data_IF_637860471919
#
_entry.id   IF_637860471919
#
_cell.length_a   1.000
_cell.length_b   1.000
_cell.length_c   1.000
_cell.angle_alpha   90.00
_cell.angle_beta   90.00
_cell.angle_gamma   90.00
#
_symmetry.space_group_name_H-M   'P 1'
#
loop_
_entity.id
_entity.type
_entity.pdbx_description
1 polymer ?
#
# COMPACT_ATOMS: atom_id res chain seq x y z
N UNK A 1 3.72 -45.32 -42.59
CA UNK A 1 2.61 -44.02 -43.20
C UNK A 1 1.98 -43.71 -41.53
N UNK A 2 1.51 -44.46 -40.51
CA UNK A 2 1.42 -43.83 -39.47
C UNK A 2 1.95 -43.00 -38.08
N UNK A 3 3.76 -42.42 -38.56
CA UNK A 3 3.97 -42.19 -37.84
C UNK A 3 4.47 -40.32 -38.10
N UNK A 4 4.32 -40.11 -39.28
CA UNK A 4 4.57 -39.14 -40.22
C UNK A 4 3.43 -38.14 -39.75
N UNK A 5 1.80 -38.69 -39.79
CA UNK A 5 0.82 -38.09 -39.86
C UNK A 5 0.62 -37.27 -38.31
N UNK A 6 0.76 -37.93 -37.10
CA UNK A 6 1.03 -37.10 -35.72
C UNK A 6 1.94 -36.15 -35.23
N UNK A 7 3.49 -35.82 -36.35
CA UNK A 7 4.46 -34.79 -36.50
C UNK A 7 3.44 -33.62 -36.84
N UNK A 8 2.80 -33.89 -37.75
CA UNK A 8 1.36 -32.41 -38.61
C UNK A 8 0.56 -32.18 -38.10
N UNK A 9 0.12 -32.85 -36.93
CA UNK A 9 -1.26 -32.46 -36.23
C UNK A 9 -0.44 -31.31 -35.31
N UNK A 10 0.80 -31.69 -34.27
CA UNK A 10 1.32 -30.97 -33.69
C UNK A 10 1.54 -29.44 -33.46
N UNK A 11 1.92 -29.66 -35.01
CA UNK A 11 2.49 -28.24 -35.82
C UNK A 11 1.21 -27.23 -36.03
N UNK A 12 0.35 -27.56 -36.62
CA UNK A 12 -0.84 -26.73 -37.00
C UNK A 12 -1.59 -26.60 -35.72
N UNK A 13 -1.50 -27.28 -34.18
CA UNK A 13 -1.96 -26.69 -32.95
C UNK A 13 -1.38 -25.61 -32.24
N UNK A 14 0.12 -25.14 -32.90
CA UNK A 14 0.62 -24.66 -32.31
C UNK A 14 0.93 -23.34 -32.84
N UNK A 15 -0.12 -22.96 -34.29
CA UNK A 15 -0.08 -21.66 -34.96
C UNK A 15 -1.11 -20.96 -34.63
N UNK A 16 -2.24 -21.48 -33.94
CA UNK A 16 -3.30 -21.25 -33.63
C UNK A 16 -3.74 -20.34 -32.52
N UNK A 17 -2.24 -20.35 -31.47
CA UNK A 17 -1.91 -19.34 -30.50
C UNK A 17 -0.96 -17.94 -30.89
N UNK A 18 -0.64 -17.69 -31.83
CA UNK A 18 0.32 -16.87 -32.66
C UNK A 18 -0.08 -16.02 -33.61
N UNK A 19 -1.62 -15.72 -33.43
CA UNK A 19 -2.49 -14.59 -33.96
C UNK A 19 -3.71 -13.16 -33.30
N UNK A 20 -2.96 -14.12 -31.89
CA UNK A 20 -4.43 -12.38 -31.15
C UNK A 20 -3.23 -11.49 -30.59
N UNK A 21 -1.87 -10.92 -31.21
CA UNK A 21 -1.39 -10.43 -30.60
C UNK A 21 -0.38 -9.75 -31.94
N UNK A 22 -0.25 -8.35 -31.98
CA UNK A 22 0.28 -7.43 -32.88
C UNK A 22 -1.10 -6.98 -34.06
N UNK A 23 -1.96 -6.73 -34.00
CA UNK A 23 -2.38 -5.22 -34.60
C UNK A 23 -1.46 -4.29 -33.70
N UNK A 24 -0.14 -3.84 -34.82
CA UNK A 24 0.54 -2.51 -34.55
C UNK A 24 -0.96 -1.05 -34.68
N UNK A 25 -1.23 -0.86 -33.39
CA UNK A 25 -1.39 0.63 -32.81
C UNK A 25 -0.92 1.82 -34.10
N UNK A 26 -0.24 1.37 -35.19
CA UNK A 26 0.35 2.48 -36.01
C UNK A 26 1.59 3.61 -35.35
N UNK A 27 1.70 3.19 -33.85
CA UNK A 27 2.46 3.48 -32.72
C UNK A 27 3.98 3.79 -33.84
N UNK A 28 4.72 4.74 -33.90
CA UNK A 28 5.88 4.51 -34.14
C UNK A 28 6.82 3.97 -32.93
N UNK A 29 7.74 3.17 -32.97
CA UNK A 29 8.83 2.28 -32.43
C UNK A 29 10.07 3.37 -32.22
N UNK A 30 10.68 3.43 -30.72
CA UNK A 30 11.71 4.05 -30.79
C UNK A 30 12.72 3.34 -30.16
N UNK A 31 13.71 3.55 -30.43
CA UNK A 31 15.33 3.02 -29.93
C UNK A 31 14.73 3.07 -28.26
N UNK A 32 15.14 1.93 -27.72
CA UNK A 32 15.60 1.38 -26.11
C UNK A 32 16.90 2.07 -25.45
N UNK A 33 16.88 3.19 -25.20
CA UNK A 33 17.82 4.20 -24.99
C UNK A 33 18.41 4.07 -23.35
N UNK A 34 17.05 3.23 -22.64
CA UNK A 34 17.44 3.41 -20.94
C UNK A 34 18.69 2.88 -20.48
N UNK A 35 19.17 1.70 -20.81
CA UNK A 35 19.99 1.13 -20.07
C UNK A 35 19.66 0.90 -18.93
N UNK A 36 18.84 0.56 -18.76
CA UNK A 36 18.13 0.18 -17.44
C UNK A 36 19.04 -1.54 -16.75
N UNK A 37 18.52 -1.63 -15.50
CA UNK A 37 19.20 -3.14 -15.32
C UNK A 37 18.18 -3.87 -14.95
N UNK A 38 18.25 -4.87 -15.14
CA UNK A 38 17.64 -6.10 -15.19
C UNK A 38 15.80 -6.10 -14.47
N UNK A 39 16.57 -5.01 -12.86
CA UNK A 39 15.00 -5.65 -11.56
C UNK A 39 14.32 -4.07 -12.24
N UNK A 40 15.05 -2.66 -12.37
CA UNK A 40 14.33 -1.75 -13.20
C UNK A 40 13.86 -1.88 -14.28
N UNK A 41 14.40 -3.07 -15.14
CA UNK A 41 13.48 -2.95 -16.38
C UNK A 41 12.17 -3.54 -16.10
N UNK A 42 12.05 -4.31 -14.47
CA UNK A 42 10.71 -5.31 -14.61
C UNK A 42 9.97 -4.59 -14.27
N UNK A 43 10.08 -3.89 -13.49
CA UNK A 43 9.41 -2.75 -12.46
C UNK A 43 8.84 -2.23 -13.41
N UNK A 44 9.60 -1.28 -14.62
CA UNK A 44 8.82 -0.24 -15.67
C UNK A 44 7.78 -1.38 -16.58
N UNK A 45 8.25 -2.58 -17.24
CA UNK A 45 7.84 -3.31 -18.35
C UNK A 45 6.67 -4.32 -18.03
N UNK A 46 6.33 -4.03 -16.89
CA UNK A 46 4.67 -5.07 -16.49
C UNK A 46 3.70 -4.00 -16.83
N UNK A 47 2.85 -5.19 -17.30
CA UNK A 47 1.25 -4.69 -17.46
C UNK A 47 0.21 -5.66 -17.47
N UNK A 48 -0.80 -5.16 -16.79
CA UNK A 48 -1.99 -6.08 -16.34
C UNK A 48 -2.82 -5.25 -16.64
N UNK A 49 -4.49 -5.72 -16.39
CA UNK A 49 -5.63 -5.38 -17.32
C UNK A 49 -6.61 -5.82 -15.85
N UNK A 50 -7.30 -5.30 -14.88
CA UNK A 50 -8.11 -5.09 -13.56
C UNK A 50 -9.31 -5.99 -14.42
N UNK A 51 -10.36 -6.38 -13.34
CA UNK A 51 -11.87 -6.90 -13.91
C UNK A 51 -12.60 -5.89 -14.19
N UNK A 52 -12.16 -5.14 -14.14
CA UNK A 52 -13.16 -3.53 -14.65
C UNK A 52 -12.48 -3.18 -16.10
N UNK A 53 -11.39 -3.54 -16.47
CA UNK A 53 -11.03 -3.43 -17.82
C UNK A 53 -10.34 -2.23 -18.35
N UNK A 54 -9.45 -1.52 -16.87
CA UNK A 54 -8.52 -0.73 -16.39
C UNK A 54 -7.01 -0.99 -17.19
N UNK A 55 -6.55 -0.77 -17.86
CA UNK A 55 -5.33 -1.01 -18.22
C UNK A 55 -4.07 -0.45 -17.17
N UNK A 56 -3.41 -1.25 -16.80
CA UNK A 56 -2.27 -0.78 -15.95
C UNK A 56 -1.07 -0.72 -16.72
N UNK A 57 -0.39 0.23 -17.30
CA UNK A 57 0.05 0.60 -18.49
C UNK A 57 2.05 0.55 -18.02
N UNK A 58 2.85 0.04 -19.02
CA UNK A 58 4.44 -0.05 -18.46
C UNK A 58 4.87 1.50 -18.15
N UNK A 59 5.64 1.22 -17.48
CA UNK A 59 6.53 3.12 -17.51
C UNK A 59 7.78 3.12 -18.10
N UNK A 60 8.19 4.42 -18.85
CA UNK A 60 9.57 4.75 -19.48
C UNK A 60 10.57 4.98 -18.37
N UNK A 61 10.51 6.08 -18.21
CA UNK A 61 11.61 6.96 -16.87
C UNK A 61 10.98 6.81 -15.25
N UNK A 62 11.34 6.92 -14.32
CA UNK A 62 11.19 7.72 -13.05
C UNK A 62 11.30 9.17 -13.23
N UNK A 63 10.55 9.83 -12.79
CA UNK A 63 10.50 11.05 -12.53
C UNK A 63 11.27 11.32 -10.89
N UNK A 64 12.44 12.15 -11.06
CA UNK A 64 12.99 11.93 -9.98
C UNK A 64 12.10 13.32 -8.61
N UNK A 65 12.07 12.93 -7.57
CA UNK A 65 11.55 13.81 -6.47
C UNK A 65 10.58 13.65 -6.09
N UNK A 66 9.50 12.22 -6.69
CA UNK A 66 8.25 11.91 -6.37
C UNK A 66 8.02 11.00 -5.65
N UNK A 67 7.61 10.89 -4.37
CA UNK A 67 7.00 9.60 -3.54
C UNK A 67 5.89 9.29 -3.27
N UNK A 68 5.93 7.65 -2.94
CA UNK A 68 4.72 7.03 -2.61
C UNK A 68 4.92 6.35 -1.65
N UNK A 69 4.09 6.87 -0.10
CA UNK A 69 4.06 5.87 0.94
C UNK A 69 3.03 5.30 0.94
N UNK A 70 3.15 4.19 1.87
CA UNK A 70 1.76 3.68 2.56
C UNK A 70 1.73 3.26 3.54
N UNK A 71 0.76 3.30 4.15
CA UNK A 71 0.40 2.98 6.02
C UNK A 71 0.08 1.38 5.99
N UNK A 72 0.98 1.03 6.55
CA UNK A 72 0.88 -0.44 6.65
C UNK A 72 1.11 -1.07 7.82
N UNK A 73 0.14 -1.85 8.22
CA UNK A 73 -0.73 -2.86 9.62
C UNK A 73 0.14 -3.56 9.82
N UNK A 74 1.00 -3.86 11.07
CA UNK A 74 1.94 -4.82 11.33
C UNK A 74 1.13 -5.70 12.51
N UNK A 75 0.08 -6.02 12.86
CA UNK A 75 -0.41 -6.02 14.32
C UNK A 75 -1.80 -7.33 14.15
N UNK A 76 -1.70 -7.87 13.00
CA UNK A 76 -2.67 -9.34 12.50
C UNK A 76 -1.97 -10.29 13.60
N UNK A 77 -2.92 -11.17 14.08
CA UNK A 77 -2.37 -12.24 15.09
C UNK A 77 -1.86 -11.59 16.30
N UNK A 78 -1.26 -10.60 16.92
CA UNK A 78 -0.97 -10.10 18.08
C UNK A 78 -2.06 -10.11 19.41
N UNK A 79 -3.21 -9.74 18.63
CA UNK A 79 -4.15 -9.80 19.73
C UNK A 79 -5.26 -10.08 19.54
N UNK A 80 -5.38 -11.56 18.87
CA UNK A 80 -5.69 -12.30 18.54
C UNK A 80 -6.40 -14.02 19.18
N UNK A 81 -4.83 -13.84 20.54
CA UNK A 81 -4.45 -14.62 21.39
C UNK A 81 -5.91 -15.19 22.45
N UNK A 82 -6.21 -16.56 22.17
CA UNK A 82 -7.09 -16.80 22.76
C UNK A 82 -8.97 -16.91 21.92
N UNK A 83 -9.05 -16.03 21.11
CA UNK A 83 -9.95 -16.19 20.57
C UNK A 83 -10.45 -17.27 20.05
N UNK A 84 -11.86 -18.14 20.08
CA UNK A 84 -12.36 -19.07 20.09
C UNK A 84 -12.30 -19.55 18.16
N UNK A 85 -12.11 -18.35 17.52
CA UNK A 85 -12.37 -18.55 16.22
C UNK A 85 -12.04 -17.44 15.87
N UNK A 86 -12.06 -17.15 14.03
CA UNK A 86 -11.57 -16.45 13.51
C UNK A 86 -12.85 -15.46 13.43
N UNK A 87 -13.49 -14.12 13.63
CA UNK A 87 -15.02 -13.42 13.20
C UNK A 87 -14.64 -12.87 11.98
N UNK A 88 -15.66 -12.85 11.19
CA UNK A 88 -15.68 -12.23 10.00
C UNK A 88 -16.71 -11.80 9.85
N UNK A 89 -17.22 -10.67 9.45
CA UNK A 89 -18.08 -9.31 9.82
C UNK A 89 -19.05 -10.29 8.16
N UNK A 90 -18.62 -10.34 7.24
CA UNK A 90 -19.31 -10.60 5.70
C UNK A 90 -19.43 -11.94 6.27
N UNK A 91 -19.52 -13.33 6.83
CA UNK A 91 -19.80 -14.18 7.36
C UNK A 91 -20.81 -14.35 8.49
N UNK A 92 -20.31 -13.50 9.81
CA UNK A 92 -21.45 -13.21 10.28
C UNK A 92 -22.95 -12.60 10.35
N UNK A 93 -23.07 -11.68 9.41
CA UNK A 93 -24.24 -10.47 8.89
C UNK A 93 -24.50 -11.88 7.75
N UNK A 94 -24.38 -12.58 6.90
CA UNK A 94 -24.71 -13.59 6.38
C UNK A 94 -25.33 -14.78 6.99
N UNK A 95 -24.84 -15.14 7.91
CA UNK A 95 -25.51 -15.96 9.27
C UNK A 95 -26.68 -15.69 9.76
N UNK A 96 -26.66 -14.13 10.50
CA UNK A 96 -27.54 -13.53 11.22
C UNK A 96 -27.52 -12.01 11.61
N UNK A 97 -27.49 -11.58 11.17
CA UNK A 97 -26.81 -9.69 10.67
C UNK A 97 -27.59 -8.92 11.73
N UNK A 98 -28.60 -9.42 12.43
CA UNK A 98 -29.29 -9.05 13.97
C UNK A 98 -28.62 -9.30 14.54
N UNK A 99 -28.24 -10.48 14.89
CA UNK A 99 -27.37 -10.98 16.04
C UNK A 99 -26.00 -10.04 16.56
N UNK A 100 -25.42 -9.60 15.11
CA UNK A 100 -24.14 -8.96 15.22
C UNK A 100 -24.66 -7.56 15.84
N UNK A 101 -25.90 -6.92 15.22
CA UNK A 101 -25.89 -5.53 16.08
C UNK A 101 -26.29 -5.50 17.83
N UNK A 102 -27.00 -6.84 18.17
CA UNK A 102 -27.70 -6.56 19.72
C UNK A 102 -26.85 -7.27 20.50
N UNK A 103 -26.77 -5.81 21.42
CA UNK A 103 -25.23 -5.28 22.51
C UNK A 103 -25.95 -6.92 23.44
N UNK A 104 -26.67 -7.68 23.16
CA UNK A 104 -27.23 -8.53 24.44
C UNK A 104 -26.37 -10.03 23.70
N UNK A 105 -25.87 -10.03 22.84
CA UNK A 105 -25.10 -11.09 21.76
C UNK A 105 -23.71 -10.75 22.46
N UNK A 106 -23.07 -11.26 23.25
CA UNK A 106 -21.73 -11.26 23.32
C UNK A 106 -20.73 -11.53 22.93
N UNK A 107 -21.36 -12.73 21.88
CA UNK A 107 -20.05 -13.20 21.01
C UNK A 107 -19.42 -12.38 20.25
N UNK A 108 -18.60 -12.51 19.72
CA UNK A 108 -17.14 -11.07 19.19
C UNK A 108 -16.82 -10.14 19.87
N UNK A 109 -17.50 -9.39 21.02
CA UNK A 109 -17.85 -8.29 21.99
C UNK A 109 -16.57 -7.95 22.26
N UNK A 110 -15.69 -6.62 21.86
CA UNK A 110 -14.61 -5.91 22.37
C UNK A 110 -13.35 -7.11 21.71
N UNK A 111 -13.66 -7.98 20.22
CA UNK A 111 -12.52 -8.27 20.00
C UNK A 111 -12.47 -7.84 18.35
N UNK A 112 -11.03 -7.99 17.91
CA UNK A 112 -11.16 -8.01 16.79
C UNK A 112 -12.09 -8.58 15.58
N UNK A 113 -12.10 -8.01 14.64
CA UNK A 113 -13.05 -9.14 13.23
C UNK A 113 -12.82 -8.45 11.99
N UNK A 114 -12.30 -9.62 11.06
CA UNK A 114 -12.16 -9.63 9.53
C UNK A 114 -13.53 -9.08 9.27
N UNK A 115 -13.17 -7.71 8.58
CA UNK A 115 -14.37 -7.20 7.40
C UNK A 115 -14.70 -8.23 6.44
N UNK A 116 -13.63 -9.08 6.04
CA UNK A 116 -14.02 -10.22 4.95
C UNK A 116 -12.45 -10.44 4.75
N UNK A 117 -12.56 -11.52 3.66
CA UNK A 117 -11.43 -12.56 3.93
C UNK A 117 -10.48 -11.98 2.82
N UNK A 118 -9.16 -12.02 3.42
CA UNK A 118 -8.09 -11.29 2.57
C UNK A 118 -7.75 -13.03 1.44
N UNK A 119 -7.04 -12.38 0.28
CA UNK A 119 -6.86 -13.39 -0.47
C UNK A 119 -5.69 -14.57 -0.05
N UNK A 120 -5.37 -14.15 1.09
CA UNK A 120 -4.40 -15.02 1.51
C UNK A 120 -4.71 -16.27 2.56
N UNK A 121 -5.91 -15.63 2.64
CA UNK A 121 -6.65 -15.95 3.85
C UNK A 121 -6.08 -15.49 5.46
N UNK A 122 -6.89 -15.65 6.66
CA UNK A 122 -6.86 -14.74 7.70
C UNK A 122 -5.33 -15.02 8.36
N UNK A 123 -4.08 -14.58 8.37
CA UNK A 123 -2.85 -14.28 8.42
C UNK A 123 -2.31 -13.48 9.93
N UNK A 124 -0.88 -13.81 10.23
CA UNK A 124 -0.36 -13.02 11.00
C UNK A 124 0.57 -12.03 10.54
N UNK A 125 1.01 -10.95 10.97
CA UNK A 125 1.92 -9.90 10.33
C UNK A 125 3.53 -10.38 10.50
N UNK A 126 3.44 -11.45 11.43
CA UNK A 126 4.83 -12.28 11.00
C UNK A 126 5.20 -13.21 10.85
N UNK A 127 4.27 -13.46 9.93
CA UNK A 127 4.22 -14.90 8.74
C UNK A 127 5.32 -14.62 7.47
N UNK A 128 6.17 -15.30 7.60
CA UNK A 128 7.41 -15.17 6.85
C UNK A 128 6.68 -15.33 4.98
N UNK A 129 5.76 -15.82 4.99
CA UNK A 129 4.95 -16.50 3.28
C UNK A 129 4.42 -15.32 2.98
N UNK A 130 3.77 -14.84 3.95
CA UNK A 130 2.98 -13.21 4.13
C UNK A 130 3.67 -12.12 3.05
N UNK A 131 4.94 -12.02 4.51
CA UNK A 131 5.85 -10.66 4.33
C UNK A 131 6.47 -10.71 2.99
N UNK A 132 6.58 -12.24 2.95
CA UNK A 132 7.35 -12.11 1.10
C UNK A 132 6.36 -11.37 -0.15
N UNK A 133 5.01 -11.89 0.08
CA UNK A 133 4.34 -11.57 -1.39
C UNK A 133 4.21 -10.11 -1.00
N UNK A 134 3.86 -9.78 0.33
CA UNK A 134 3.46 -8.18 0.43
C UNK A 134 4.81 -7.30 -0.19
N UNK A 135 5.87 -7.76 -0.14
CA UNK A 135 7.28 -7.18 -0.58
C UNK A 135 7.50 -7.25 -1.84
N UNK A 136 7.32 -8.39 -2.57
CA UNK A 136 7.03 -8.34 -3.37
C UNK A 136 6.04 -7.24 -4.60
N UNK A 137 5.35 -7.17 -3.97
CA UNK A 137 3.97 -6.12 -4.97
C UNK A 137 3.70 -5.35 -4.31
N UNK A 138 5.11 -4.57 -3.30
CA UNK A 138 4.72 -3.47 -3.23
C UNK A 138 5.74 -2.73 -3.86
N UNK A 139 6.94 -3.42 -3.96
CA UNK A 139 8.38 -3.30 -5.00
C UNK A 139 7.79 -3.31 -6.24
N UNK A 140 7.14 -4.18 -6.68
CA UNK A 140 6.35 -3.93 -8.15
C UNK A 140 5.74 -2.99 -8.39
N UNK A 141 4.61 -2.37 -7.21
CA UNK A 141 4.14 -1.37 -7.40
C UNK A 141 4.82 0.25 -7.25
N UNK A 142 6.03 0.17 -6.99
CA UNK A 142 6.68 1.27 -6.61
C UNK A 142 6.82 2.19 -5.70
N UNK A 143 6.19 1.48 -4.39
CA UNK A 143 5.92 2.12 -3.54
C UNK A 143 7.23 2.46 -2.87
N UNK A 144 7.55 3.30 -2.64
CA UNK A 144 8.97 4.22 -1.70
C UNK A 144 9.13 3.98 -0.62
N UNK A 145 8.03 3.98 0.30
CA UNK A 145 8.14 3.82 1.64
C UNK A 145 6.85 3.06 2.27
N UNK A 146 7.12 2.36 3.44
CA UNK A 146 5.90 1.63 4.30
C UNK A 146 6.11 2.91 5.79
N UNK A 147 5.21 2.92 6.14
CA UNK A 147 4.99 3.09 7.26
C UNK A 147 4.20 2.82 8.26
N UNK A 148 4.49 2.03 8.81
CA UNK A 148 4.15 1.18 10.00
C UNK A 148 3.41 1.86 10.89
N UNK A 149 2.52 1.38 11.42
CA UNK A 149 1.27 1.66 11.89
C UNK A 149 1.79 1.18 13.72
N UNK A 150 1.96 2.37 14.45
CA UNK A 150 2.42 2.18 16.14
C UNK A 150 1.69 3.39 16.68
N UNK A 151 0.46 3.77 16.21
CA UNK A 151 -0.45 5.10 16.47
C UNK A 151 -1.30 4.94 17.93
N UNK A 152 -1.16 3.45 18.31
CA UNK A 152 -1.74 3.20 19.37
C UNK A 152 -0.71 2.91 20.42
N UNK A 153 0.42 3.04 20.31
CA UNK A 153 1.68 2.77 21.10
C UNK A 153 2.22 1.43 20.93
N UNK A 154 1.71 0.74 20.89
CA UNK A 154 2.16 -0.74 20.55
C UNK A 154 3.55 -1.12 19.69
N UNK A 155 4.61 -0.86 20.20
CA UNK A 155 5.68 -1.17 19.02
C UNK A 155 5.40 -2.95 18.74
N UNK A 156 5.21 -3.47 17.55
CA UNK A 156 5.26 -4.86 17.07
C UNK A 156 6.68 -5.51 16.62
N UNK A 157 7.20 -5.52 17.97
CA UNK A 157 8.70 -6.09 17.39
C UNK A 157 8.97 -7.37 16.67
N UNK A 158 8.37 -7.91 16.88
CA UNK A 158 8.37 -9.61 16.07
C UNK A 158 8.16 -9.12 14.53
N UNK A 159 6.92 -8.77 14.09
CA UNK A 159 6.18 -8.56 13.07
C UNK A 159 7.44 -7.57 12.37
N UNK A 160 8.03 -6.50 13.07
CA UNK A 160 8.62 -5.45 12.00
C UNK A 160 10.23 -6.27 12.06
N UNK A 161 10.53 -6.78 12.45
CA UNK A 161 12.22 -7.30 12.75
C UNK A 161 11.83 -8.30 11.23
N UNK A 162 10.69 -9.13 11.46
CA UNK A 162 10.06 -10.06 10.40
C UNK A 162 10.46 -9.58 9.03
N UNK A 163 9.36 -8.24 9.08
CA UNK A 163 9.48 -7.48 7.57
C UNK A 163 10.49 -6.76 7.12
N UNK A 164 11.67 -6.29 8.64
CA UNK A 164 13.44 -5.67 8.26
C UNK A 164 14.17 -6.52 7.22
N UNK A 165 13.76 -7.90 7.97
CA UNK A 165 15.12 -9.36 7.68
C UNK A 165 14.45 -9.37 5.74
N UNK A 166 13.17 -9.27 5.76
CA UNK A 166 12.61 -9.85 4.19
C UNK A 166 13.11 -8.33 3.14
N UNK A 167 12.67 -7.69 3.36
CA UNK A 167 13.12 -6.02 3.14
C UNK A 167 14.50 -6.25 2.48
N UNK A 168 15.46 -6.57 3.77
CA UNK A 168 16.93 -6.81 3.41
C UNK A 168 17.56 -7.56 3.13
N UNK A 169 16.42 -8.87 2.94
CA UNK A 169 17.11 -10.03 2.16
C UNK A 169 16.56 -9.80 0.30
N UNK A 170 15.68 -8.89 0.12
CA UNK A 170 15.19 -8.50 -1.28
C UNK A 170 16.12 -7.44 -1.92
N UNK A 171 16.64 -6.43 -0.87
CA UNK A 171 17.18 -5.26 -0.97
C UNK A 171 18.49 -5.84 -1.94
N UNK A 172 19.45 -6.89 -1.10
CA UNK A 172 20.52 -7.36 -1.26
C UNK A 172 20.41 -8.28 -2.72
N UNK A 173 19.01 -8.81 -3.42
CA UNK A 173 19.27 -9.31 -4.52
C UNK A 173 19.35 -8.28 -5.50
N UNK A 174 19.45 -6.60 -5.12
CA UNK A 174 18.66 -5.73 -5.97
C UNK A 174 17.61 -4.89 -6.84
N UNK A 175 17.07 -5.50 -5.49
CA UNK A 175 15.79 -4.62 -5.88
C UNK A 175 15.64 -3.24 -4.92
N UNK A 176 14.98 -3.05 -5.32
CA UNK A 176 14.60 -1.15 -4.73
C UNK A 176 13.06 -1.41 -3.68
N UNK A 177 13.22 -2.41 -2.87
CA UNK A 177 12.42 -2.53 -1.66
C UNK A 177 12.30 -1.23 -1.32
N UNK A 178 10.84 -1.04 -1.11
CA UNK A 178 10.24 -0.49 0.16
C UNK A 178 11.04 0.45 1.30
N UNK A 179 11.35 1.50 1.35
CA UNK A 179 12.13 1.46 2.50
C UNK A 179 10.96 2.00 3.85
N UNK A 180 11.33 2.35 5.42
CA UNK A 180 10.40 2.18 6.38
C UNK A 180 10.71 3.84 7.40
N UNK A 181 9.30 4.09 7.68
CA UNK A 181 9.27 4.87 8.81
C UNK A 181 8.22 4.43 9.72
N UNK A 182 7.84 5.27 11.10
CA UNK A 182 7.11 5.17 11.71
C UNK A 182 6.00 5.52 12.03
N UNK A 183 4.55 5.89 12.14
CA UNK A 183 3.42 7.06 12.53
C UNK A 183 3.38 6.58 14.17
N UNK A 184 3.31 7.28 15.06
CA UNK A 184 2.81 7.54 16.47
C UNK A 184 1.40 8.36 16.38
N UNK A 185 1.06 8.23 17.42
CA UNK A 185 0.13 9.08 17.88
C UNK A 185 -0.12 9.54 19.27
N UNK A 186 -1.01 8.23 19.65
CA UNK A 186 -0.98 8.06 21.22
C UNK A 186 0.16 7.80 22.12
N UNK A 187 0.37 8.36 23.63
CA UNK A 187 1.84 8.48 23.66
C UNK A 187 3.07 8.36 22.82
N UNK A 188 3.14 9.28 21.39
CA UNK A 188 4.16 9.59 20.94
C UNK A 188 5.02 9.50 21.45
N UNK A 189 5.82 10.37 22.27
CA UNK A 189 7.32 10.71 22.49
C UNK A 189 7.72 9.03 23.87
N UNK A 190 6.95 8.44 24.09
CA UNK A 190 7.44 6.94 24.65
C UNK A 190 7.47 6.14 23.65
N UNK A 191 6.55 6.30 22.46
CA UNK A 191 6.89 5.27 21.24
C UNK A 191 7.85 5.44 20.29
N UNK A 192 8.13 6.69 20.03
CA UNK A 192 9.14 6.89 19.63
C UNK A 192 10.77 6.27 20.03
N UNK A 193 10.41 6.80 21.49
CA UNK A 193 11.70 6.34 22.35
C UNK A 193 12.13 5.05 22.53
N UNK A 194 10.68 3.93 22.64
CA UNK A 194 11.08 2.18 22.00
C UNK A 194 11.69 2.35 20.46
N UNK A 195 11.36 2.84 19.80
CA UNK A 195 11.88 2.57 18.67
C UNK A 195 12.74 3.06 18.09
N UNK A 196 13.32 4.48 18.09
CA UNK A 196 14.61 4.68 18.46
C UNK A 196 15.53 3.98 19.28
N UNK A 197 15.33 3.11 20.42
CA UNK A 197 16.50 2.41 21.36
C UNK A 197 16.69 0.98 20.57
N UNK A 198 15.12 0.86 19.70
CA UNK A 198 15.52 -0.83 19.56
C UNK A 198 16.05 -0.91 17.93
N UNK A 199 15.86 0.30 17.22
CA UNK A 199 16.34 0.32 15.77
C UNK A 199 17.38 1.21 15.49
N UNK A 200 17.16 2.65 16.02
CA UNK A 200 17.82 3.88 14.80
C UNK A 200 19.17 3.94 15.88
N UNK A 201 19.01 3.84 17.34
CA UNK A 201 20.21 4.22 18.16
C UNK A 201 21.27 2.81 17.86
N UNK A 202 21.10 1.88 17.53
CA UNK A 202 22.00 0.70 17.00
C UNK A 202 22.32 0.94 15.82
N UNK A 203 21.24 1.46 14.62
CA UNK A 203 22.17 1.75 13.46
C UNK A 203 21.57 -0.21 12.62
N UNK A 204 20.63 -0.45 12.81
CA UNK A 204 19.64 -1.56 12.48
C UNK A 204 19.23 -1.06 11.22
N UNK A 205 19.05 -1.65 9.93
CA UNK A 205 18.83 -1.89 8.99
C UNK A 205 18.74 0.02 8.93
N UNK A 206 20.00 0.26 8.53
CA UNK A 206 19.78 2.11 8.09
C UNK A 206 20.02 1.74 6.95
N UNK A 207 20.15 1.34 6.13
CA UNK A 207 19.84 1.43 4.51
C UNK A 207 18.46 0.76 3.78
N UNK A 208 17.58 0.63 5.23
CA UNK A 208 15.83 0.69 4.89
C UNK A 208 15.36 1.56 5.60
N UNK A 209 16.46 2.34 6.10
CA UNK A 209 15.28 4.12 6.85
C UNK A 209 14.82 4.66 5.43
N UNK A 210 13.46 5.07 5.32
CA UNK A 210 12.99 6.27 4.74
C UNK A 210 13.74 7.50 5.41
N UNK A 211 13.63 8.21 4.50
CA UNK A 211 14.22 9.74 4.83
C UNK A 211 13.89 10.62 2.85
N UNK A 212 13.52 11.69 3.22
CA UNK A 212 12.72 12.91 2.23
C UNK A 212 14.76 13.53 1.70
N UNK A 213 15.57 13.42 2.75
CA UNK A 213 16.60 14.48 2.57
C UNK A 213 17.60 13.00 3.41
N UNK A 214 18.33 14.07 4.39
CA UNK A 214 19.55 13.28 4.95
C UNK A 214 19.01 12.57 6.18
N UNK A 215 18.14 12.94 6.67
CA UNK A 215 17.42 12.86 7.72
C UNK A 215 16.03 11.76 8.14
N UNK A 216 16.06 10.69 8.70
CA UNK A 216 15.03 9.25 8.99
C UNK A 216 14.33 10.07 8.94
N UNK A 217 12.47 9.30 8.44
CA UNK A 217 11.76 10.17 8.89
C UNK A 217 10.73 9.15 9.89
N UNK A 218 10.38 10.35 10.78
CA UNK A 218 9.37 9.86 12.17
C UNK A 218 8.14 10.87 12.06
N UNK A 219 7.54 10.28 11.92
CA UNK A 219 5.67 10.93 12.02
C UNK A 219 5.00 10.91 13.91
N UNK A 220 4.73 12.00 14.60
CA UNK A 220 4.73 11.76 15.63
C UNK A 220 3.86 12.98 16.23
N UNK A 221 3.11 13.12 17.44
CA UNK A 221 2.18 13.87 17.89
C UNK A 221 3.13 14.59 19.15
N UNK A 222 3.34 15.87 18.74
CA UNK A 222 3.46 17.12 19.59
C UNK A 222 2.95 17.05 20.82
N UNK A 223 3.07 16.41 22.09
CA UNK A 223 2.99 16.96 23.46
C UNK A 223 3.80 15.87 24.72
N UNK A 224 2.69 15.75 25.81
CA UNK A 224 3.48 14.78 26.65
C UNK A 224 2.06 14.08 26.78
N UNK A 225 2.95 12.84 26.64
CA UNK A 225 2.04 11.21 26.86
C UNK A 225 1.47 11.80 28.22
N UNK A 226 0.02 10.78 28.02
CA UNK A 226 -0.17 10.92 29.22
C UNK A 226 -0.09 9.23 30.02
N UNK A 227 -0.41 9.76 31.54
CA UNK A 227 0.10 8.86 32.64
C UNK A 227 1.85 8.69 32.32
N UNK A 228 2.61 9.60 31.76
CA UNK A 228 4.16 9.81 31.69
C UNK A 228 4.57 9.57 32.62
N UNK A 229 5.64 8.93 32.96
CA UNK A 229 6.70 8.73 34.22
C UNK A 229 8.17 9.72 34.01
N UNK A 230 7.98 10.31 32.50
CA UNK A 230 9.31 11.18 32.26
C UNK A 230 8.55 12.30 32.61
N UNK A 231 9.49 13.57 33.46
CA UNK A 231 9.79 14.42 33.56
C UNK A 231 9.54 15.33 32.57
N UNK A 232 9.10 16.87 32.94
CA UNK A 232 9.04 17.43 32.07
C UNK A 232 10.71 17.69 30.86
N UNK A 233 11.62 18.09 31.99
CA UNK A 233 13.12 18.25 31.49
C UNK A 233 13.47 16.72 30.70
N UNK A 234 13.46 15.70 30.89
CA UNK A 234 13.53 14.43 29.88
C UNK A 234 12.52 14.49 28.51
N UNK A 235 11.32 14.75 28.56
CA UNK A 235 10.48 15.23 27.50
C UNK A 235 11.04 16.35 26.53
N UNK A 236 11.82 17.50 27.52
CA UNK A 236 12.04 18.58 26.40
C UNK A 236 13.53 17.99 25.80
N UNK A 237 14.25 17.62 26.42
CA UNK A 237 15.54 16.60 26.27
C UNK A 237 15.49 15.68 25.06
N UNK A 238 14.48 15.34 25.00
CA UNK A 238 14.14 13.89 24.08
C UNK A 238 13.58 14.74 22.59
N UNK A 239 12.59 15.24 22.66
CA UNK A 239 12.18 16.59 21.99
C UNK A 239 13.15 17.16 20.50
N UNK A 240 14.28 17.93 21.61
CA UNK A 240 15.45 17.95 20.96
C UNK A 240 16.36 17.38 20.14
N UNK A 241 16.28 16.38 20.80
CA UNK A 241 17.62 15.00 20.33
C UNK A 241 16.60 14.06 18.56
N UNK A 242 15.10 13.84 19.10
CA UNK A 242 14.82 13.39 18.34
C UNK A 242 14.47 14.55 17.07
N UNK A 243 14.66 15.63 17.18
CA UNK A 243 14.19 16.62 16.17
C UNK A 243 15.47 17.18 15.46
N UNK A 244 16.73 16.67 16.50
CA UNK A 244 18.66 16.60 15.51
C UNK A 244 17.98 15.35 14.93
N UNK A 245 17.97 14.28 15.06
CA UNK A 245 18.37 13.07 14.57
C UNK A 245 17.51 12.21 13.24
N UNK A 246 15.43 13.19 13.74
CA UNK A 246 15.00 12.59 12.82
C UNK A 246 14.29 13.96 11.87
N UNK A 247 14.00 13.63 10.34
CA UNK A 247 12.72 14.36 9.61
C UNK A 247 11.83 14.90 10.28
N UNK A 248 11.57 14.97 11.61
CA UNK A 248 10.06 14.73 12.52
C UNK A 248 8.93 15.35 12.05
N UNK A 249 8.09 14.80 11.47
CA UNK A 249 6.54 15.50 11.46
C UNK A 249 5.76 15.11 12.14
N UNK A 250 4.62 16.11 11.78
CA UNK A 250 3.63 15.95 13.03
C UNK A 250 2.85 15.12 12.51
N UNK A 251 2.28 14.16 13.24
CA UNK A 251 0.78 13.62 13.13
C UNK A 251 -0.28 13.63 12.73
N UNK A 252 -0.89 14.07 11.69
CA UNK A 252 -2.06 14.83 11.28
C UNK A 252 -2.99 13.89 11.72
N UNK A 253 -3.95 14.50 12.39
CA UNK A 253 -5.30 13.37 12.59
C UNK A 253 -6.65 14.14 12.11
N UNK A 254 -7.47 13.85 11.61
CA UNK A 254 -8.54 14.42 11.11
C UNK A 254 -9.72 14.98 11.72
N UNK A 255 -10.13 14.38 12.68
CA UNK A 255 -11.13 14.95 13.87
C UNK A 255 -10.77 15.89 14.94
N UNK A 256 -8.94 16.30 15.16
CA UNK A 256 -8.44 17.07 15.97
C UNK A 256 -8.52 18.39 16.00
N UNK A 257 -9.62 18.92 17.01
CA UNK A 257 -9.76 20.78 16.38
C UNK A 257 -8.76 21.52 16.51
N UNK A 258 -7.26 20.89 16.36
CA UNK A 258 -6.47 22.04 15.75
C UNK A 258 -5.95 22.59 14.97
N UNK A 259 -5.59 24.17 14.97
CA UNK A 259 -5.28 24.61 13.45
C UNK A 259 -3.78 23.23 13.10
N UNK A 260 -4.38 22.87 11.82
CA UNK A 260 -3.67 21.88 11.32
C UNK A 260 -2.06 22.54 10.45
N UNK A 261 -0.73 21.96 11.03
CA UNK A 261 0.85 22.38 10.19
C UNK A 261 0.50 21.89 9.32
N UNK A 262 -0.12 22.84 8.24
CA UNK A 262 0.34 22.82 6.89
C UNK A 262 1.71 22.84 6.30
N UNK A 263 2.64 22.94 7.37
CA UNK A 263 4.07 23.30 6.86
C UNK A 263 4.66 21.82 7.33
N UNK A 264 4.65 21.22 8.81
CA UNK A 264 5.61 20.02 9.06
C UNK A 264 4.61 19.04 9.26
N UNK A 265 3.04 18.81 9.27
CA UNK A 265 2.16 18.30 9.22
C UNK A 265 1.88 16.92 7.94
N UNK A 266 1.64 15.67 8.77
CA UNK A 266 1.92 14.71 7.90
C UNK A 266 0.57 14.05 7.96
N UNK A 267 -0.97 14.09 7.06
CA UNK A 267 -2.16 13.72 7.22
C UNK A 267 -1.83 12.07 6.95
N UNK A 268 -2.63 11.23 8.11
CA UNK A 268 -2.80 10.48 8.54
C UNK A 268 -4.18 9.82 7.00
N UNK A 269 -5.21 10.29 7.85
CA UNK A 269 -6.08 10.70 6.19
C UNK A 269 -6.79 12.21 6.23
N UNK A 270 -6.79 12.68 5.48
CA UNK A 270 -8.33 13.96 5.20
C UNK A 270 -9.48 13.60 4.97
N UNK A 271 -10.47 14.16 5.79
CA UNK A 271 -11.73 14.14 5.98
C UNK A 271 -12.55 15.13 4.60
N UNK A 272 -11.26 16.05 4.30
CA UNK A 272 -12.03 17.69 3.51
C UNK A 272 -11.77 17.18 1.85
N UNK A 273 -12.15 17.79 1.25
CA UNK A 273 -12.22 17.55 -0.56
C UNK A 273 -12.71 18.92 -1.03
N UNK A 274 -11.66 19.16 -2.03
CA UNK A 274 -10.05 18.47 -2.02
C UNK A 274 -9.38 18.45 -1.08
N UNK A 275 -8.40 17.22 -1.12
CA UNK A 275 -7.64 16.63 -0.04
C UNK A 275 -6.56 18.15 0.25
N UNK A 276 -6.03 18.26 1.72
CA UNK A 276 -5.56 19.46 2.04
C UNK A 276 -3.97 19.19 1.23
N UNK A 277 -3.47 19.97 1.41
CA UNK A 277 -2.00 20.14 0.72
C UNK A 277 -1.01 20.40 2.08
N UNK A 278 -0.16 19.40 2.37
CA UNK A 278 0.39 19.49 3.90
C UNK A 278 2.43 20.08 2.71
N UNK A 279 2.44 20.89 2.31
CA UNK A 279 3.90 21.02 2.22
C UNK A 279 4.43 20.13 1.22
N UNK A 280 3.97 19.51 -0.08
CA UNK A 280 4.15 18.54 -0.47
C UNK A 280 3.46 17.27 -0.58
N UNK A 281 2.78 16.60 0.81
CA UNK A 281 2.10 15.50 0.90
C UNK A 281 1.12 16.17 0.67
N UNK A 282 0.35 15.34 0.14
CA UNK A 282 -1.43 14.78 0.37
C UNK A 282 -1.62 13.28 0.46
N UNK A 283 -2.52 13.12 1.41
CA UNK A 283 -3.23 12.13 1.62
C UNK A 283 -4.58 11.02 0.95
N UNK A 284 -4.29 9.96 0.72
CA UNK A 284 -5.35 9.01 -0.67
C UNK A 284 -5.60 8.20 0.05
N UNK A 285 -6.71 8.15 0.36
CA UNK A 285 -7.80 7.25 0.97
C UNK A 285 -8.49 6.41 0.17
N UNK A 286 -9.16 5.09 -0.07
CA UNK A 286 -9.42 4.29 -0.50
C UNK A 286 -10.86 4.40 -0.06
N UNK A 287 -11.29 4.47 1.40
CA UNK A 287 -12.65 4.83 1.75
C UNK A 287 -12.53 6.00 3.17
N UNK A 288 -13.15 6.83 3.30
CA UNK A 288 -12.85 7.15 4.71
C UNK A 288 -14.17 7.19 5.79
N UNK A 289 -13.75 7.36 6.97
CA UNK A 289 -14.83 7.61 8.29
C UNK A 289 -14.92 8.74 8.47
N UNK A 290 -15.74 9.98 7.83
CA UNK A 290 -15.86 11.33 8.78
C UNK A 290 -16.65 10.87 10.49
N UNK A 291 -17.42 9.95 10.09
CA UNK A 291 -18.76 9.72 11.28
C UNK A 291 -17.37 9.08 12.70
N UNK A 292 -16.12 8.96 12.50
CA UNK A 292 -15.10 7.91 13.27
C UNK A 292 -15.75 6.49 13.60
N UNK A 293 -16.99 5.85 12.54
CA UNK A 293 -17.38 4.55 12.42
C UNK A 293 -17.59 4.25 11.09
N UNK A 294 -16.97 3.39 10.63
CA UNK A 294 -16.93 2.79 9.31
C UNK A 294 -18.45 2.10 8.78
N UNK A 295 -18.89 1.33 10.18
CA UNK A 295 -19.88 0.76 10.34
C UNK A 295 -21.27 1.28 10.18
N UNK A 296 -21.22 2.51 10.00
CA UNK A 296 -22.44 3.66 9.82
C UNK A 296 -22.37 3.66 8.64
N UNK A 297 -21.89 3.19 7.45
CA UNK A 297 -21.73 3.04 6.32
C UNK A 297 -22.11 4.74 5.68
N UNK A 298 -23.07 4.45 4.76
CA UNK A 298 -23.39 5.65 3.89
C UNK A 298 -23.95 6.99 4.91
N UNK A 299 -24.44 6.48 6.06
CA UNK A 299 -24.63 7.87 7.07
C UNK A 299 -24.00 8.82 7.34
N UNK A 300 -22.54 8.28 7.33
CA UNK A 300 -21.47 9.17 7.55
C UNK A 300 -20.54 8.91 7.02
N UNK A 301 -19.97 8.07 6.58
CA UNK A 301 -18.75 7.80 5.86
C UNK A 301 -18.95 7.87 4.18
N UNK A 302 -17.49 8.37 3.62
CA UNK A 302 -17.33 8.04 2.22
C UNK A 302 -16.42 6.73 1.58
N UNK A 303 -17.91 5.62 1.31
CA UNK A 303 -16.95 4.77 0.96
C UNK A 303 -16.55 4.34 -0.49
N UNK A 304 -15.94 2.98 -1.06
CA UNK A 304 -15.20 2.97 -1.83
C UNK A 304 -15.63 3.92 -3.21
N UNK A 305 -17.02 3.50 -3.45
CA UNK A 305 -17.62 3.77 -4.09
C UNK A 305 -18.23 5.38 -4.30
N UNK A 306 -17.68 6.23 -3.15
CA UNK A 306 -18.27 7.34 -3.06
C UNK A 306 -17.84 8.60 -4.31
N UNK A 307 -18.67 9.06 -5.01
CA UNK A 307 -18.62 9.81 -6.46
C UNK A 307 -18.72 11.50 -6.25
N UNK A 308 -17.43 11.73 -6.32
CA UNK A 308 -17.12 13.51 -5.92
C UNK A 308 -17.97 14.30 -6.79
N UNK A 309 -18.55 13.77 -8.30
CA UNK A 309 -19.76 14.71 -9.16
C UNK A 309 -20.63 14.85 -8.40
N UNK A 310 -21.31 14.13 -7.89
CA UNK A 310 -22.91 13.70 -6.90
C UNK A 310 -22.70 14.02 -5.38
N UNK A 311 -22.04 13.84 -4.56
CA UNK A 311 -21.41 14.14 -3.56
C UNK A 311 -21.77 12.68 -2.87
N UNK A 312 -22.21 11.81 -3.37
CA UNK A 312 -22.82 10.40 -2.66
C UNK A 312 -22.15 9.13 -2.97
N UNK A 313 -22.24 8.16 -2.23
CA UNK A 313 -22.06 6.71 -2.22
C UNK A 313 -23.03 6.02 -3.01
N UNK A 314 -21.82 6.13 -4.35
CA UNK A 314 -22.80 5.03 -5.48
C UNK A 314 -21.77 3.50 -5.22
N UNK A 315 -23.09 2.78 -4.72
CA UNK A 315 -22.78 1.06 -4.80
C UNK A 315 -21.97 0.53 -6.24
N UNK A 316 -22.36 0.88 -7.02
CA UNK A 316 -21.88 0.69 -8.39
C UNK A 316 -20.97 1.13 -8.67
N UNK A 317 -20.20 1.96 -8.20
CA UNK A 317 -19.19 2.74 -8.48
C UNK A 317 -17.67 1.82 -7.05
N UNK A 318 -18.62 1.25 -6.08
CA UNK A 318 -17.85 0.39 -5.09
C UNK A 318 -16.59 -0.22 -5.82
N UNK A 319 -16.77 -1.38 -6.27
CA UNK A 319 -15.93 -1.87 -7.36
C UNK A 319 -14.46 -1.02 -8.09
N UNK A 320 -15.41 0.02 -8.87
CA UNK A 320 -14.55 1.00 -9.29
C UNK A 320 -13.48 1.89 -8.64
N UNK A 321 -13.56 2.15 -7.41
CA UNK A 321 -13.21 2.86 -6.59
C UNK A 321 -13.17 3.87 -7.00
N UNK A 322 -14.25 4.53 -6.93
CA UNK A 322 -14.51 6.19 -7.23
C UNK A 322 -13.84 7.14 -6.64
N UNK A 323 -14.52 6.93 -5.25
CA UNK A 323 -13.34 7.57 -4.21
C UNK A 323 -12.03 7.68 -4.26
N UNK A 324 -11.15 6.77 -4.31
CA UNK A 324 -9.87 6.28 -4.37
C UNK A 324 -9.57 7.51 -6.01
N UNK A 325 -10.35 6.63 -6.98
CA UNK A 325 -10.13 7.78 -8.53
C UNK A 325 -10.07 9.14 -8.40
N UNK A 326 -11.23 9.68 -7.35
CA UNK A 326 -11.14 11.37 -7.09
C UNK A 326 -10.16 12.22 -6.56
N UNK A 327 -9.88 11.59 -5.62
CA UNK A 327 -8.85 11.59 -4.51
C UNK A 327 -7.51 11.63 -5.53
N UNK A 328 -7.45 10.72 -6.09
CA UNK A 328 -6.00 10.52 -6.97
C UNK A 328 -6.33 11.98 -7.98
N UNK A 329 -7.49 12.12 -8.36
CA UNK A 329 -7.27 13.15 -9.80
C UNK A 329 -7.14 14.28 -8.96
N UNK A 330 -7.33 14.74 -7.81
CA UNK A 330 -7.43 16.17 -6.91
C UNK A 330 -5.18 16.02 -6.88
N UNK A 331 -4.75 14.80 -6.82
CA UNK A 331 -3.14 14.98 -6.71
C UNK A 331 -2.88 15.51 -8.23
N UNK A 332 -3.28 15.31 -9.10
CA UNK A 332 -2.93 14.96 -10.73
C UNK A 332 -3.24 16.70 -10.75
N UNK A 333 -4.31 16.85 -10.86
CA UNK A 333 -5.14 18.36 -10.68
C UNK A 333 -4.40 19.72 -10.06
N UNK A 334 -3.53 19.17 -8.70
CA UNK A 334 -3.10 20.11 -8.20
C UNK A 334 -1.75 20.16 -9.10
N UNK A 335 -0.96 19.31 -9.39
CA UNK A 335 0.33 19.11 -9.56
C UNK A 335 0.30 19.88 -11.30
N UNK A 336 -0.87 20.19 -12.20
CA UNK A 336 -1.09 20.96 -13.31
C UNK A 336 -1.36 22.15 -12.94
N UNK A 337 -2.58 23.00 -11.69
CA UNK A 337 -2.52 24.27 -11.48
C UNK A 337 -1.15 24.93 -10.49
N UNK A 338 -0.49 24.33 -9.77
CA UNK A 338 0.45 24.53 -9.11
C UNK A 338 2.00 23.69 -9.45
N UNK A 339 2.55 24.42 -10.50
CA UNK A 339 3.56 23.62 -10.86
C UNK A 339 4.80 24.08 -9.77
N UNK A 340 4.67 25.18 -9.05
CA UNK A 340 5.75 25.49 -8.12
C UNK A 340 5.62 25.20 -6.49
N UNK A 341 4.90 24.82 -6.69
CA UNK A 341 4.53 24.12 -5.36
C UNK A 341 4.30 22.55 -5.43
N UNK A 342 4.28 22.05 -6.23
CA UNK A 342 4.17 20.04 -6.68
C UNK A 342 3.87 19.64 -5.27
N UNK A 343 2.27 18.41 -5.31
CA UNK A 343 2.28 17.32 -4.48
C UNK A 343 3.56 16.42 -5.01
N UNK A 344 4.35 16.31 -4.06
CA UNK A 344 6.13 15.45 -4.55
C UNK A 344 5.77 13.93 -3.20
N UNK A 345 4.76 13.80 -2.58
CA UNK A 345 4.79 12.98 -1.95
C UNK A 345 3.23 12.28 -1.57
N UNK A 346 2.71 11.18 -2.06
CA UNK A 346 1.32 10.63 -2.17
C UNK A 346 1.63 9.89 -0.75
N UNK A 347 0.59 9.73 0.52
CA UNK A 347 0.38 9.02 1.47
C UNK A 347 -0.49 8.36 1.15
N UNK A 348 -0.80 7.01 0.96
CA UNK A 348 -1.53 5.88 0.76
C UNK A 348 -2.47 5.63 2.36
N UNK A 349 -3.51 5.71 2.80
CA UNK A 349 -3.77 5.61 3.95
C UNK A 349 -3.78 4.31 4.64
N UNK A 350 -3.85 2.97 3.63
CA UNK A 350 -4.08 1.70 4.32
C UNK A 350 -3.99 0.71 3.43
N UNK A 351 -2.75 -0.43 3.47
CA UNK A 351 -2.65 -1.63 2.82
C UNK A 351 -2.95 -2.83 4.20
N UNK A 352 -3.29 -3.77 4.28
CA UNK A 352 -3.22 -5.28 4.63
C UNK A 352 -4.37 -4.77 6.54
N UNK A 353 -5.17 -3.40 6.56
CA UNK A 353 -6.06 -3.13 8.10
C UNK A 353 -6.99 -4.22 8.27
N UNK A 354 -7.59 -4.97 7.53
CA UNK A 354 -8.81 -5.91 7.28
C UNK A 354 -9.48 -6.29 8.63
N UNK A 355 -9.16 -5.84 9.43
CA UNK A 355 -9.56 -5.99 10.98
C UNK A 355 -9.83 -4.53 11.90
N UNK A 356 -11.38 -4.69 12.41
CA UNK A 356 -11.63 -3.39 13.64
C UNK A 356 -12.10 -4.64 14.76
N UNK A 357 -12.19 -3.23 15.85
CA UNK A 357 -13.03 -4.38 16.82
C UNK A 357 -14.13 -3.88 16.88
N UNK A 358 -15.13 -4.88 17.22
CA UNK A 358 -16.41 -4.83 17.44
C UNK A 358 -16.89 -4.03 18.78
N UNK A 359 -16.66 -2.60 18.94
CA UNK A 359 -17.34 -2.00 20.32
C UNK A 359 -18.31 -1.84 20.32
N UNK A 360 -18.85 -1.25 21.56
CA UNK A 360 -20.05 -1.27 22.31
C UNK A 360 -20.76 -0.10 22.68
N UNK A 361 -21.34 1.25 22.31
CA UNK A 361 -21.15 2.73 22.92
C UNK A 361 -22.44 2.10 24.03
N UNK A 362 -23.22 1.38 23.90
CA UNK A 362 -24.22 0.95 25.71
C UNK A 362 -25.59 1.23 24.63
N UNK A 363 -25.73 1.07 23.06
CA UNK A 363 -27.24 1.07 22.70
C UNK A 363 -26.48 -0.18 21.14
N UNK A 364 -25.52 0.31 20.86
CA UNK A 364 -25.34 -0.93 19.71
C UNK A 364 -23.78 -1.41 19.53
N UNK A 365 -23.51 -2.49 18.81
CA UNK A 365 -22.39 -2.59 18.67
C UNK A 365 -21.64 -1.87 17.20
N UNK A 366 -20.60 -1.15 16.62
CA UNK A 366 -20.24 -0.40 15.86
C UNK A 366 -18.46 -0.71 15.68
N UNK A 367 -17.85 -0.66 14.44
CA UNK A 367 -16.96 -0.49 13.85
C UNK A 367 -16.09 0.82 13.73
N UNK A 368 -14.90 0.76 14.05
CA UNK A 368 -14.24 2.28 13.98
C UNK A 368 -13.95 2.38 12.38
N UNK A 369 -13.18 1.57 11.96
CA UNK A 369 -11.74 1.92 11.22
C UNK A 369 -12.22 1.20 9.66
N UNK A 370 -12.51 -0.12 9.50
CA UNK A 370 -13.50 -0.90 8.65
C UNK A 370 -14.27 -1.64 9.28
N UNK A 371 -14.79 -2.18 7.82
CA UNK A 371 -16.99 -2.64 8.12
C UNK A 371 -16.67 -3.61 7.41
N UNK A 372 -17.51 -3.16 6.17
CA UNK A 372 -17.34 -4.46 4.78
C UNK A 372 -16.62 -4.12 3.55
N UNK A 373 -17.08 -4.59 2.74
CA UNK A 373 -16.35 -4.49 0.84
C UNK A 373 -16.27 -3.06 0.70
N UNK A 374 -17.66 -2.28 1.12
CA UNK A 374 -17.88 -0.65 0.48
C UNK A 374 -17.39 0.07 1.73
N UNK A 375 -17.54 -0.19 2.96
CA UNK A 375 -16.91 0.79 4.19
C UNK A 375 -15.32 -0.19 4.44
N UNK A 376 -14.05 -0.07 4.14
CA UNK A 376 -13.11 -0.14 3.88
C UNK A 376 -12.29 0.08 3.71
N UNK A 377 -11.12 0.27 4.55
CA UNK A 377 -9.84 1.37 3.50
C UNK A 377 -8.66 0.69 2.71
N UNK A 378 -9.18 -0.52 2.64
CA UNK A 378 -7.88 -1.79 2.20
C UNK A 378 -7.83 -2.03 1.14
N UNK A 379 -6.39 -1.76 0.63
CA UNK A 379 -6.00 -1.80 -0.93
C UNK A 379 -5.78 -3.65 -1.06
N UNK A 380 -5.39 -4.45 -0.36
CA UNK A 380 -4.79 -5.81 -0.30
C UNK A 380 -6.24 -6.80 -0.60
N UNK A 381 -5.72 -7.06 -1.48
CA UNK A 381 -6.53 -8.16 -2.11
C UNK A 381 -6.88 -8.90 -1.96
N UNK A 382 -8.61 -8.91 -1.94
CA UNK A 382 -9.70 -9.71 -1.24
C UNK A 382 -10.13 -11.27 -2.28
N UNK A 383 -10.15 -12.46 -0.96
CA UNK A 383 -10.61 -13.65 -1.71
C UNK A 383 -12.30 -13.31 -1.83
N UNK A 384 -12.51 -13.88 -2.97
CA UNK A 384 -14.41 -13.93 -3.24
C UNK A 384 -15.24 -12.71 -4.19
N UNK A 385 -14.16 -11.05 -3.46
CA UNK A 385 -14.50 -10.11 -3.64
C UNK A 385 -14.16 -9.02 -4.85
N UNK A 386 -13.51 -8.12 -4.86
CA UNK A 386 -12.98 -7.44 -5.62
C UNK A 386 -11.60 -8.28 -6.24
N UNK A 387 -11.07 -9.13 -5.83
CA UNK A 387 -9.50 -9.78 -6.23
C UNK A 387 -8.70 -8.72 -6.15
N UNK A 388 -7.47 -7.86 -6.73
CA UNK A 388 -6.70 -7.59 -7.35
C UNK A 388 -7.13 -5.90 -7.93
N UNK A 389 -7.88 -6.10 -7.55
CA UNK A 389 -8.82 -4.27 -8.28
C UNK A 389 -7.82 -3.38 -7.71
N UNK A 390 -7.84 -2.97 -6.28
CA UNK A 390 -7.33 -1.99 -6.11
C UNK A 390 -5.90 -1.35 -5.94
N UNK A 391 -5.26 -2.87 -5.84
CA UNK A 391 -4.10 -3.44 -6.34
C UNK A 391 -3.63 -2.60 -7.49
N UNK A 392 -4.33 -3.09 -8.44
CA UNK A 392 -3.61 -2.56 -9.91
C UNK A 392 -3.97 -1.19 -9.98
N UNK A 393 -5.16 -0.71 -9.43
CA UNK A 393 -5.78 1.00 -9.58
C UNK A 393 -4.42 1.37 -8.55
N UNK A 394 -4.00 1.14 -7.61
CA UNK A 394 -2.52 1.66 -7.20
C UNK A 394 -1.37 1.63 -8.20
N UNK A 395 -1.05 0.65 -8.60
CA UNK A 395 0.07 0.51 -9.38
C UNK A 395 0.10 1.80 -10.83
N UNK A 396 -1.44 2.05 -11.18
CA UNK A 396 -1.49 2.97 -12.18
C UNK A 396 -1.26 3.93 -11.85
N UNK A 397 -1.83 4.04 -11.05
CA UNK A 397 -1.66 5.69 -10.16
C UNK A 397 -0.47 5.92 -9.99
N UNK A 398 0.44 5.17 -9.28
CA UNK A 398 1.71 5.56 -8.76
C UNK A 398 2.48 5.14 -10.22
N UNK A 399 2.21 5.02 -11.27
CA UNK A 399 3.17 5.06 -12.48
C UNK A 399 2.55 6.27 -12.79
N UNK A 400 1.78 6.74 -13.11
CA UNK A 400 1.04 8.06 -13.68
C UNK A 400 1.88 9.20 -12.65
N UNK A 401 1.78 9.20 -11.28
CA UNK A 401 2.82 9.78 -10.56
C UNK A 401 3.97 10.13 -10.45
N UNK A 402 4.96 9.14 -10.55
CA UNK A 402 6.34 8.67 -10.26
C UNK A 402 6.71 8.40 -11.79
N UNK A 403 6.12 8.40 -12.67
CA UNK A 403 6.81 8.04 -14.18
C UNK A 403 6.49 8.65 -15.49
N UNK A 404 7.26 8.71 -16.18
CA UNK A 404 7.18 9.19 -17.64
C UNK A 404 5.94 7.96 -18.55
N UNK A 405 5.28 8.72 -19.43
CA UNK A 405 4.24 7.45 -20.11
C UNK A 405 5.29 6.96 -20.80
N UNK A 406 4.98 5.38 -20.93
CA UNK A 406 5.58 4.18 -21.50
C UNK A 406 5.76 4.84 -23.33
N UNK A 407 6.91 4.09 -23.58
CA UNK A 407 7.30 4.18 -25.03
C UNK A 407 6.96 3.10 -25.92
N UNK A 408 6.81 3.49 -27.32
CA UNK A 408 6.93 1.49 -27.77
C UNK A 408 8.42 1.19 -28.04
N UNK A 409 9.28 0.55 -27.86
CA UNK A 409 10.44 0.55 -28.19
C UNK A 409 10.82 -0.68 -29.29
N UNK A 410 11.77 -0.69 -30.07
CA UNK A 410 12.61 -1.46 -31.20
C UNK A 410 13.24 -2.59 -30.10
N UNK A 411 12.35 -3.68 -29.99
CA UNK A 411 13.28 -5.12 -29.47
C UNK A 411 14.09 -5.11 -30.95
N UNK A 412 15.34 -5.54 -29.67
CA UNK A 412 16.50 -6.22 -30.58
C UNK A 412 16.13 -7.42 -30.93
N UNK A 413 16.23 -7.86 -32.13
CA UNK A 413 16.03 -9.61 -32.47
C UNK A 413 17.60 -10.14 -32.47
N UNK A 414 17.56 -11.17 -31.02
CA UNK A 414 18.99 -11.99 -31.10
C UNK A 414 18.60 -13.16 -32.05
N UNK A 415 19.76 -13.63 -32.62
CA UNK A 415 19.81 -15.27 -33.05
C UNK A 415 20.41 -16.16 -32.03
N UNK A 416 19.90 -17.04 -31.62
CA UNK A 416 20.72 -17.92 -30.45
C UNK A 416 20.86 -19.08 -31.28
N UNK A 417 22.07 -19.82 -31.33
CA UNK A 417 23.00 -20.90 -31.15
C UNK A 417 22.40 -21.96 -30.10
N UNK A 418 21.27 -22.94 -30.65
CA UNK A 418 20.88 -24.00 -29.78
C UNK A 418 22.30 -25.09 -29.73
N UNK A 419 22.98 -25.35 -30.09
CA UNK A 419 24.00 -25.82 -30.32
C UNK A 419 25.04 -25.73 -28.63
N UNK A 420 24.96 -24.57 -28.65
CA UNK A 420 25.81 -23.69 -27.16
C UNK A 420 25.58 -23.95 -26.18
N UNK A 421 25.53 -24.89 -25.54
CA UNK A 421 25.92 -25.40 -23.87
C UNK A 421 25.58 -24.24 -23.37
N UNK A 422 26.33 -23.23 -23.21
CA UNK A 422 27.04 -22.08 -22.72
C UNK A 422 25.62 -21.08 -22.89
N UNK A 423 24.92 -20.94 -23.47
CA UNK A 423 23.91 -19.93 -23.59
C UNK A 423 24.22 -18.69 -23.73
N UNK A 424 25.77 -18.45 -24.37
CA UNK A 424 26.15 -17.07 -24.30
C UNK A 424 25.39 -16.02 -25.00
N UNK A 425 24.90 -16.43 -26.25
CA UNK A 425 23.54 -15.90 -26.56
C UNK A 425 22.34 -15.32 -26.29
N UNK A 426 22.35 -15.34 -25.09
CA UNK A 426 21.07 -14.86 -24.00
C UNK A 426 21.86 -13.80 -23.11
N UNK A 427 22.74 -13.81 -23.10
CA UNK A 427 23.57 -12.28 -22.75
C UNK A 427 23.66 -11.01 -23.45
N UNK A 428 23.39 -11.17 -24.90
CA UNK A 428 22.64 -9.92 -25.72
C UNK A 428 21.64 -9.80 -26.04
N UNK A 429 20.68 -10.62 -25.03
CA UNK A 429 19.40 -9.89 -25.05
C UNK A 429 19.30 -9.03 -23.94
N UNK A 430 18.77 -7.66 -24.01
CA UNK A 430 18.54 -6.41 -23.17
C UNK A 430 16.73 -6.62 -22.41
N UNK A 431 16.01 -7.07 -23.29
CA UNK A 431 14.58 -7.55 -22.33
C UNK A 431 14.59 -8.33 -21.18
N UNK A 432 15.41 -8.32 -20.06
CA UNK A 432 15.39 -9.34 -19.19
C UNK A 432 14.42 -8.94 -18.11
N UNK A 433 13.59 -9.80 -17.68
CA UNK A 433 12.52 -10.21 -16.58
C UNK A 433 13.17 -10.38 -15.36
N UNK A 434 13.46 -10.11 -14.18
CA UNK A 434 13.89 -10.80 -13.17
C UNK A 434 12.47 -10.86 -11.95
N UNK A 435 12.75 -11.86 -11.64
CA UNK A 435 11.64 -12.64 -10.87
C UNK A 435 12.33 -12.55 -9.27
N UNK A 436 11.25 -12.59 -8.06
CA UNK A 436 12.35 -12.52 -6.54
C UNK A 436 12.70 -13.92 -6.85
N UNK A 437 13.94 -14.18 -5.84
CA UNK A 437 14.63 -15.45 -5.69
C UNK A 437 14.81 -15.93 -4.05
N UNK A 438 14.00 -16.42 -3.81
CA UNK A 438 14.22 -18.13 -2.46
C UNK A 438 12.86 -17.24 -1.75
N UNK A 439 11.43 -17.34 -2.44
CA UNK A 439 10.68 -16.85 -2.40
C UNK A 439 9.63 -17.76 -1.12
#
# INVERSE_FOLDING_TARGET
MKKILNRLLAFSLSLFFLLGGCGGDGKERVPDERNLDPYTYTTLNLSSTDREGRTVRSADREIEGNYVGLFYHIWHGTHTNGYPKVYDITQLLAEDAEAFWDINNKDGAEKFHYWGEPLYGYYCSDDPWLITRHIELLTMAGIDYLVYDTTNTVVYTQAIEAIFQKLAFFKNQGWDVPKVAFYTNSNSMSTIKRIYETWYEQGKYEDLWFSFGDKPLIIGALGQDEGSVMTPEEVRRLNEEYQEFFDFRISTWPYLDYVKDYERGFPWMDWEYPQSYFNGTMSVSLAQHPGARMSECEQSNNGRGFDYSTFRNDPAKAELGANYAGQWQTVFDWNAEHPARPVNNVFLTGWNEWIAIKKNDGVTYFTVDTFNEEYSRDIEMMNGGYEDNFYLQTVDNVRAFKYEPAKSYVLARNTIDLDDASFAGLETVTARFKDFEGD
#
